data_IF_871666059195
#
_entry.id   IF_871666059195
#
_cell.length_a   1.000
_cell.length_b   1.000
_cell.length_c   1.000
_cell.angle_alpha   90.00
_cell.angle_beta   90.00
_cell.angle_gamma   90.00
#
_symmetry.space_group_name_H-M   'P 1'
#
loop_
_entity.id
_entity.type
_entity.pdbx_description
1 polymer ?
#
# COMPACT_ATOMS: atom_id res chain seq x y z
N UNK A 1 -5.18 -3.89 8.75
CA UNK A 1 -4.04 -2.85 9.99
C UNK A 1 -3.69 -3.92 10.75
N UNK A 2 -2.54 -3.13 11.76
CA UNK A 2 -1.51 -3.99 12.43
C UNK A 2 -1.75 -3.47 13.81
N UNK A 3 -2.38 -4.18 14.66
CA UNK A 3 -1.73 -3.89 16.24
C UNK A 3 -0.52 -4.70 16.87
N UNK A 4 0.48 -4.27 17.00
CA UNK A 4 1.53 -4.98 17.67
C UNK A 4 1.01 -5.41 18.85
N UNK A 5 1.43 -6.36 19.76
CA UNK A 5 1.28 -6.89 20.74
C UNK A 5 -0.30 -7.84 20.95
N UNK A 6 -1.40 -7.19 20.17
CA UNK A 6 -2.55 -8.06 19.76
C UNK A 6 -2.32 -9.55 19.02
N UNK A 7 -2.04 -10.67 20.24
CA UNK A 7 -2.39 -11.68 19.42
C UNK A 7 -3.62 -12.79 19.01
N UNK A 8 -3.74 -13.49 18.33
CA UNK A 8 -5.07 -14.30 18.34
C UNK A 8 -5.55 -14.75 19.44
N UNK A 9 -4.91 -15.67 20.15
CA UNK A 9 -5.32 -15.80 21.87
C UNK A 9 -5.63 -14.52 22.65
N UNK A 10 -5.08 -13.66 22.79
CA UNK A 10 -5.55 -11.98 23.48
C UNK A 10 -7.17 -11.74 22.39
N UNK A 11 -7.25 -11.49 21.57
CA UNK A 11 -8.01 -11.07 21.08
C UNK A 11 -9.29 -12.20 21.42
N UNK A 12 -9.37 -13.52 20.99
CA UNK A 12 -10.10 -14.11 21.71
C UNK A 12 -10.62 -13.96 23.32
N UNK A 13 -9.54 -13.80 24.08
CA UNK A 13 -9.92 -13.34 25.82
C UNK A 13 -11.00 -12.16 25.56
N UNK A 14 -10.35 -11.15 24.75
CA UNK A 14 -11.41 -10.00 24.67
C UNK A 14 -12.27 -10.33 24.09
N UNK A 15 -12.84 -11.34 23.27
CA UNK A 15 -14.42 -11.66 22.54
C UNK A 15 -15.26 -12.19 23.64
N UNK A 16 -14.28 -13.29 24.21
CA UNK A 16 -15.39 -13.70 25.13
C UNK A 16 -15.21 -13.25 26.60
N UNK A 17 -14.74 -12.21 26.87
CA UNK A 17 -15.08 -11.40 28.38
C UNK A 17 -15.82 -10.35 27.59
N UNK A 18 -16.58 -10.03 26.32
CA UNK A 18 -16.64 -8.93 26.00
C UNK A 18 -16.49 -7.26 26.19
N UNK A 19 -15.57 -7.45 25.60
CA UNK A 19 -15.04 -6.18 25.30
C UNK A 19 -14.37 -5.97 24.18
N UNK A 20 -14.75 -7.15 23.26
CA UNK A 20 -14.15 -6.64 22.00
C UNK A 20 -15.61 -7.89 21.01
N UNK A 21 -16.28 -6.85 20.63
CA UNK A 21 -17.33 -7.51 19.77
C UNK A 21 -17.67 -6.47 18.34
N UNK A 22 -16.81 -5.66 18.03
CA UNK A 22 -16.81 -5.52 16.57
C UNK A 22 -14.92 -4.86 16.85
N UNK A 23 -14.45 -4.34 15.44
CA UNK A 23 -13.55 -3.92 14.95
C UNK A 23 -13.08 -2.99 15.71
N UNK A 24 -13.93 -1.84 15.58
CA UNK A 24 -13.98 -0.43 16.59
C UNK A 24 -13.54 -0.39 18.09
N UNK A 25 -13.38 -1.88 18.61
CA UNK A 25 -13.74 -1.99 20.13
C UNK A 25 -11.79 -1.92 20.48
N UNK A 26 -11.58 -2.66 18.77
CA UNK A 26 -10.06 -2.30 19.36
C UNK A 26 -9.15 -1.48 19.51
N UNK A 27 -9.97 0.02 18.94
CA UNK A 27 -9.29 1.39 19.30
C UNK A 27 -9.73 2.02 20.76
N UNK A 28 -10.82 1.32 21.40
CA UNK A 28 -11.52 1.94 22.43
C UNK A 28 -10.72 1.03 23.97
N UNK A 29 -10.09 0.91 23.88
CA UNK A 29 -9.20 -0.89 24.95
C UNK A 29 -9.00 0.16 26.15
N UNK A 30 -9.27 1.83 26.13
CA UNK A 30 -8.42 2.18 27.40
C UNK A 30 -10.17 2.11 28.39
N UNK A 31 -10.86 2.00 27.78
CA UNK A 31 -12.46 2.33 28.33
C UNK A 31 -12.32 0.90 29.06
N UNK A 32 -11.88 -0.30 29.23
CA UNK A 32 -12.00 -1.41 29.20
C UNK A 32 -10.15 -1.78 30.27
N UNK A 33 -9.95 -0.40 30.60
CA UNK A 33 -8.24 -0.98 31.40
C UNK A 33 -8.25 -1.70 32.80
N UNK A 34 -9.35 -1.72 33.84
CA UNK A 34 -9.87 -2.50 34.91
C UNK A 34 -9.94 -3.90 34.49
N UNK A 35 -10.15 -4.05 33.46
CA UNK A 35 -10.84 -5.96 32.83
C UNK A 35 -9.58 -6.27 32.35
N UNK A 36 -8.98 -5.50 31.35
CA UNK A 36 -7.51 -6.04 30.84
C UNK A 36 -6.45 -6.16 31.66
N UNK A 37 -5.91 -5.52 32.60
CA UNK A 37 -5.22 -5.18 33.40
C UNK A 37 -5.50 -6.28 33.90
N UNK A 38 -6.27 -6.83 35.23
CA UNK A 38 -6.29 -8.26 35.85
C UNK A 38 -6.80 -9.43 35.32
N UNK A 39 -6.67 -9.19 33.81
CA UNK A 39 -6.27 -10.58 33.09
C UNK A 39 -5.24 -11.33 32.94
N UNK A 40 -5.19 -12.97 33.46
CA UNK A 40 -4.48 -13.59 33.55
C UNK A 40 -3.33 -13.44 32.07
N UNK A 41 -2.21 -12.86 32.74
CA UNK A 41 -1.37 -12.83 31.49
C UNK A 41 -1.22 -11.75 31.28
N UNK A 42 -1.82 -10.78 31.54
CA UNK A 42 -1.76 -9.19 31.52
C UNK A 42 -1.16 -8.03 32.61
N UNK A 43 -0.66 -7.58 32.47
CA UNK A 43 -0.77 -6.09 32.88
C UNK A 43 -0.40 -4.78 32.93
N UNK A 44 -0.28 -3.95 33.45
CA UNK A 44 -0.16 -2.45 33.56
C UNK A 44 0.85 -2.55 32.23
N UNK A 45 1.96 -2.71 32.31
CA UNK A 45 2.70 -2.50 30.53
C UNK A 45 2.38 -3.02 29.86
N UNK A 46 1.83 -4.23 29.79
CA UNK A 46 1.30 -4.80 28.28
C UNK A 46 0.20 -3.96 27.88
N UNK A 47 -0.88 -3.62 29.11
CA UNK A 47 -2.01 -3.00 28.51
C UNK A 47 -1.13 -1.60 27.94
N UNK A 48 -0.80 -1.01 28.22
CA UNK A 48 -0.01 0.14 28.36
C UNK A 48 0.49 0.35 26.08
N UNK A 49 1.40 -0.70 26.32
CA UNK A 49 2.15 -1.24 25.29
C UNK A 49 0.85 -1.57 24.15
N UNK A 50 0.09 -1.94 24.29
CA UNK A 50 -1.27 -2.22 23.52
C UNK A 50 -2.32 -1.35 23.27
N UNK A 51 -2.62 -0.48 24.16
CA UNK A 51 -3.23 0.88 23.63
C UNK A 51 -2.53 1.73 23.05
N UNK A 52 -0.98 1.93 23.18
CA UNK A 52 -0.45 2.83 22.32
C UNK A 52 0.02 2.06 20.92
N UNK A 53 -0.11 0.90 20.68
CA UNK A 53 -0.11 0.29 19.31
C UNK A 53 -1.63 0.31 18.26
N UNK A 54 -2.79 0.72 19.74
CA UNK A 54 -3.61 0.34 18.84
C UNK A 54 -4.47 1.91 18.31
N UNK A 55 -4.05 2.92 18.70
CA UNK A 55 -3.23 4.31 18.78
C UNK A 55 -2.55 4.78 17.58
N UNK A 56 -1.30 4.30 17.62
CA UNK A 56 -0.72 4.31 16.45
C UNK A 56 -1.21 3.48 14.89
N UNK A 57 -2.51 2.46 15.16
CA UNK A 57 -2.71 1.91 14.25
C UNK A 57 -3.94 2.53 14.06
N UNK A 58 -4.82 3.19 14.59
CA UNK A 58 -5.60 4.07 14.05
C UNK A 58 -5.36 5.13 13.08
N UNK A 59 -4.31 5.50 13.32
CA UNK A 59 -3.16 6.66 12.09
C UNK A 59 -3.13 6.00 11.30
N UNK A 60 -3.95 5.83 10.00
CA UNK A 60 -4.30 4.66 8.58
C UNK A 60 -4.07 5.80 7.65
N UNK A 61 -3.98 5.10 6.26
CA UNK A 61 -4.55 5.18 4.99
C UNK A 61 -5.84 4.98 4.66
N UNK A 62 -6.48 5.19 3.18
CA UNK A 62 -7.10 4.61 2.77
C UNK A 62 -7.18 3.37 1.99
N UNK A 63 -5.77 3.06 1.85
CA UNK A 63 -5.62 1.72 0.85
C UNK A 63 -5.44 0.54 1.85
N UNK A 64 -4.53 1.34 3.48
CA UNK A 64 -4.88 0.01 4.55
C UNK A 64 -6.14 -0.51 5.03
N UNK A 65 -7.00 1.06 5.24
CA UNK A 65 -8.22 0.44 5.85
C UNK A 65 -8.94 -0.41 4.89
N UNK A 66 -9.00 -0.08 3.34
CA UNK A 66 -9.65 -1.14 1.65
C UNK A 66 -8.32 -2.52 2.54
N UNK A 67 -7.62 -2.95 2.15
CA UNK A 67 -6.82 -4.03 2.74
C UNK A 67 -7.34 -4.31 3.70
N UNK A 68 -7.52 -4.16 4.94
CA UNK A 68 -8.14 -4.72 6.11
C UNK A 68 -9.46 -4.54 6.08
N UNK A 69 -10.20 -4.51 5.59
CA UNK A 69 -12.00 -4.97 5.47
C UNK A 69 -12.44 -6.96 5.02
N UNK A 70 -10.80 -6.75 4.42
CA UNK A 70 -11.07 -8.40 4.20
C UNK A 70 -11.95 -8.46 2.90
N UNK A 71 -11.90 -7.37 1.81
CA UNK A 71 -12.52 -7.97 0.58
C UNK A 71 -12.20 -9.58 0.47
N UNK A 72 -12.71 -10.03 -0.21
CA UNK A 72 -12.14 -11.36 -1.33
C UNK A 72 -12.09 -10.77 -2.34
N UNK A 73 -10.70 -11.04 -2.56
CA UNK A 73 -9.40 -10.97 -3.89
C UNK A 73 -8.84 -9.36 -4.00
N UNK A 74 -9.27 -9.17 -2.76
CA UNK A 74 -8.89 -6.96 -2.75
C UNK A 74 -7.45 -7.30 -1.98
N UNK A 75 -6.22 -7.79 -2.10
CA UNK A 75 -5.05 -7.88 -1.63
C UNK A 75 -4.38 -6.11 -1.74
N UNK A 76 -3.51 -6.01 -1.01
CA UNK A 76 -2.92 -5.01 -0.61
C UNK A 76 -2.20 -4.23 -1.85
N UNK A 77 -1.97 -4.84 -2.84
CA UNK A 77 -1.41 -4.54 -3.93
C UNK A 77 -3.03 -3.55 -4.48
N UNK A 78 -3.95 -4.75 -4.59
CA UNK A 78 -5.28 -3.74 -5.15
C UNK A 78 -5.86 -3.22 -4.83
N UNK A 79 -6.07 -2.83 -2.95
CA UNK A 79 -5.89 -1.80 -2.40
C UNK A 79 -5.61 -0.32 -2.71
N UNK A 80 -4.00 -0.55 -2.67
CA UNK A 80 -3.41 0.47 -3.01
C UNK A 80 -3.59 0.82 -4.62
N UNK A 81 -3.88 0.19 -5.63
CA UNK A 81 -4.51 1.29 -6.74
C UNK A 81 -5.94 1.59 -6.79
N UNK A 82 -6.89 1.12 -6.17
CA UNK A 82 -7.86 1.55 -5.73
C UNK A 82 -7.57 2.42 -5.33
N UNK A 83 -6.98 2.72 -4.23
CA UNK A 83 -6.93 3.93 -3.67
C UNK A 83 -6.03 5.42 -4.16
N UNK A 84 -5.14 4.85 -5.04
CA UNK A 84 -4.60 5.67 -6.20
C UNK A 84 -5.10 6.39 -7.30
N UNK A 85 -6.51 5.47 -7.58
CA UNK A 85 -7.02 5.98 -8.57
C UNK A 85 -8.29 6.74 -8.30
N UNK A 86 -8.84 6.43 -7.06
CA UNK A 86 -9.64 7.70 -6.25
C UNK A 86 -8.86 9.26 -5.64
N UNK A 87 -7.43 9.08 -5.67
CA UNK A 87 -6.99 9.96 -5.69
C UNK A 87 -7.07 9.88 -3.78
N UNK A 88 -6.88 8.61 -3.00
CA UNK A 88 -6.90 8.94 -1.28
C UNK A 88 -8.17 9.37 -0.93
N UNK A 89 -8.81 9.20 -1.77
CA UNK A 89 -10.58 9.64 -1.49
C UNK A 89 -11.73 8.38 -0.80
N UNK A 90 -11.73 8.17 0.57
CA UNK A 90 -12.38 7.55 1.00
C UNK A 90 -13.75 7.23 0.57
N UNK A 91 -14.41 8.27 0.39
CA UNK A 91 -16.03 8.21 0.17
C UNK A 91 -15.95 7.80 -1.45
N UNK A 92 -14.94 8.49 -2.08
CA UNK A 92 -14.82 7.85 -3.83
C UNK A 92 -14.43 6.31 -3.87
N UNK A 93 -13.71 5.80 -2.43
CA UNK A 93 -13.08 4.27 -2.29
C UNK A 93 -14.68 3.65 -2.22
N UNK A 94 -15.40 3.90 -1.54
CA UNK A 94 -16.28 3.18 -1.04
C UNK A 94 -17.86 3.05 -1.72
N UNK A 95 -17.65 4.25 -2.99
CA UNK A 95 -18.75 4.11 -3.92
C UNK A 95 -18.15 3.95 -5.04
N UNK A 96 -17.25 3.37 -5.71
CA UNK A 96 -17.08 2.76 -6.75
C UNK A 96 -17.88 1.85 -7.63
N UNK A 97 -18.44 1.77 -8.47
CA UNK A 97 -19.38 0.89 -9.13
C UNK A 97 -18.51 -0.11 -10.00
N UNK A 98 -19.08 -1.22 -10.61
CA UNK A 98 -18.22 -2.32 -11.61
C UNK A 98 -17.47 -1.87 -12.40
N UNK A 99 -18.39 -1.08 -13.31
CA UNK A 99 -17.64 -0.40 -14.69
C UNK A 99 -15.87 0.41 -14.22
N UNK A 100 -16.29 1.38 -12.85
CA UNK A 100 -15.38 2.05 -12.63
C UNK A 100 -14.25 1.12 -12.06
N UNK A 101 -14.65 0.16 -11.66
CA UNK A 101 -13.44 -0.85 -10.52
C UNK A 101 -12.56 -1.43 -11.98
N UNK A 102 -13.63 -1.84 -13.10
CA UNK A 102 -13.15 -2.69 -14.35
C UNK A 102 -12.29 -1.58 -15.22
N UNK A 103 -11.91 -0.50 -14.61
CA UNK A 103 -11.40 0.33 -15.52
C UNK A 103 -9.78 0.60 -14.87
N UNK A 104 -9.48 -0.46 -13.86
CA UNK A 104 -8.14 -0.10 -13.33
C UNK A 104 -7.89 -1.48 -13.77
N UNK A 105 -6.28 -1.53 -13.82
CA UNK A 105 -5.48 -2.48 -14.34
C UNK A 105 -5.69 -3.66 -13.18
N UNK A 106 -5.96 -4.83 -14.21
CA UNK A 106 -6.03 -6.10 -12.74
C UNK A 106 -6.98 -6.31 -12.08
N UNK A 107 -7.97 -5.43 -12.30
CA UNK A 107 -9.28 -5.67 -11.62
C UNK A 107 -10.39 -6.06 -12.65
N UNK A 108 -10.79 -7.41 -12.37
CA UNK A 108 -11.23 -7.76 -13.00
C UNK A 108 -12.75 -8.22 -12.55
N UNK A 109 -14.08 -8.68 -13.20
CA UNK A 109 -15.52 -8.75 -13.05
C UNK A 109 -15.95 -9.17 -12.00
N UNK A 110 -15.09 -10.61 -11.46
CA UNK A 110 -15.44 -10.82 -10.36
C UNK A 110 -15.23 -9.84 -9.04
N UNK A 111 -14.03 -9.72 -8.79
CA UNK A 111 -13.13 -8.61 -7.67
C UNK A 111 -13.99 -7.44 -7.85
N UNK A 112 -14.91 -6.74 -8.80
CA UNK A 112 -15.29 -5.52 -8.96
C UNK A 112 -16.93 -6.25 -8.37
N UNK A 113 -17.42 -7.00 -8.78
CA UNK A 113 -18.87 -7.38 -8.34
C UNK A 113 -18.38 -7.88 -6.52
N UNK A 114 -17.98 -8.52 -6.56
CA UNK A 114 -17.33 -8.58 -4.66
C UNK A 114 -17.41 -7.37 -3.89
N UNK A 115 -16.76 -6.58 -4.79
CA UNK A 115 -16.06 -5.13 -4.09
C UNK A 115 -17.50 -4.39 -4.24
N UNK A 116 -18.35 -4.26 -5.16
CA UNK A 116 -19.83 -3.98 -5.32
C UNK A 116 -20.85 -4.08 -3.84
N UNK A 117 -20.97 -5.67 -3.95
CA UNK A 117 -21.77 -6.06 -2.92
C UNK A 117 -20.89 -6.35 -1.66
N UNK A 118 -19.36 -5.74 -1.38
CA UNK A 118 -19.40 -5.77 0.05
C UNK A 118 -20.07 -4.48 0.36
N UNK A 119 -19.76 -3.56 -0.27
CA UNK A 119 -20.69 -2.24 0.22
C UNK A 119 -21.46 -1.74 0.28
N UNK A 120 -22.46 -2.83 -0.42
CA UNK A 120 -23.89 -2.92 -0.54
C UNK A 120 -24.61 -3.38 0.91
N UNK A 121 -23.44 -4.12 1.64
CA UNK A 121 -24.30 -5.15 2.38
C UNK A 121 -24.62 -3.87 3.80
N UNK A 122 -25.40 -4.74 4.51
CA UNK A 122 -25.75 -3.87 5.60
C UNK A 122 -24.59 -3.76 7.31
N UNK A 123 -24.62 -4.73 7.22
CA UNK A 123 -23.56 -5.52 8.30
C UNK A 123 -22.25 -4.87 7.96
N UNK A 124 -21.63 -5.03 6.40
CA UNK A 124 -20.57 -4.46 5.99
C UNK A 124 -20.51 -2.60 6.43
N UNK A 125 -21.41 -2.51 5.94
CA UNK A 125 -21.32 -0.68 6.18
C UNK A 125 -21.98 -0.59 7.36
N UNK A 126 -22.23 -1.00 8.22
CA UNK A 126 -22.19 -0.44 9.80
C UNK A 126 -20.91 -0.47 10.20
N UNK A 127 -20.36 -1.79 9.85
CA UNK A 127 -18.61 -2.00 10.33
C UNK A 127 -17.87 -0.86 9.33
N UNK A 128 -17.96 -0.55 8.48
CA UNK A 128 -17.39 0.99 8.17
C UNK A 128 -17.70 2.15 8.85
N UNK A 129 -18.57 2.35 9.08
CA UNK A 129 -18.87 3.14 10.17
C UNK A 129 -18.64 3.12 10.95
N UNK A 130 -18.89 2.38 12.11
CA UNK A 130 -18.35 2.71 13.36
C UNK A 130 -16.40 2.34 13.30
N UNK A 131 -15.90 2.34 11.80
CA UNK A 131 -14.24 2.00 12.09
C UNK A 131 -14.19 3.58 12.08
N UNK A 132 -14.97 4.24 10.97
CA UNK A 132 -14.44 5.63 10.69
C UNK A 132 -14.78 6.71 11.65
N UNK A 133 -15.35 6.30 12.31
CA UNK A 133 -15.53 7.00 13.86
C UNK A 133 -14.67 7.09 14.87
N UNK A 134 -13.57 6.06 14.66
CA UNK A 134 -12.64 5.62 15.83
C UNK A 134 -10.82 5.79 14.86
N UNK A 135 -11.19 5.51 13.67
CA UNK A 135 -9.37 5.74 12.81
C UNK A 135 -9.85 7.26 12.29
N UNK A 136 -8.40 7.95 12.36
CA UNK A 136 -7.72 9.25 11.82
C UNK A 136 -7.02 8.94 10.31
N UNK A 137 -7.92 8.82 9.14
CA UNK A 137 -7.57 8.40 8.22
C UNK A 137 -7.04 9.67 7.24
N UNK A 138 -5.53 9.35 6.69
CA UNK A 138 -4.85 10.43 5.85
C UNK A 138 -5.32 10.32 4.75
N UNK A 139 -5.79 11.13 3.92
CA UNK A 139 -6.04 11.32 2.89
C UNK A 139 -5.80 12.29 1.94
N UNK A 140 -4.66 12.63 2.47
CA UNK A 140 -3.53 13.28 1.82
C UNK A 140 -2.98 12.03 0.62
N UNK A 141 -3.13 12.89 -0.56
CA UNK A 141 -2.74 12.83 -2.68
C UNK A 141 -1.89 13.71 -3.25
N UNK A 142 -0.78 12.89 -2.84
CA UNK A 142 -0.10 14.03 -3.85
C UNK A 142 -0.20 13.27 -5.24
N UNK A 143 -0.83 14.17 -5.91
CA UNK A 143 -0.53 13.76 -7.21
C UNK A 143 0.79 13.70 -7.87
N UNK A 144 1.12 13.03 -7.94
CA UNK A 144 2.64 12.92 -8.86
C UNK A 144 2.34 13.59 -10.27
N UNK A 145 2.31 14.59 -9.98
CA UNK A 145 1.79 15.50 -10.72
C UNK A 145 3.12 15.79 -11.72
N UNK A 146 3.06 14.74 -12.97
CA UNK A 146 4.51 14.63 -13.69
C UNK A 146 5.69 14.41 -13.15
N UNK A 147 6.23 13.46 -11.98
CA UNK A 147 7.54 13.61 -11.48
C UNK A 147 8.61 13.52 -13.03
N UNK A 148 9.48 13.87 -12.99
CA UNK A 148 10.49 13.72 -13.45
C UNK A 148 10.79 12.12 -14.38
N UNK A 149 9.98 11.19 -14.34
CA UNK A 149 10.13 10.19 -14.78
C UNK A 149 8.80 9.29 -15.32
N UNK A 150 7.41 10.70 -14.94
CA UNK A 150 5.97 10.09 -15.42
C UNK A 150 5.94 9.45 -17.04
N UNK A 151 5.10 8.36 -17.06
CA UNK A 151 5.22 7.50 -18.49
C UNK A 151 6.53 6.44 -19.05
N UNK A 152 7.38 6.61 -17.16
CA UNK A 152 8.77 5.56 -17.97
C UNK A 152 8.30 4.79 -17.16
N UNK A 153 8.83 3.31 -18.16
CA UNK A 153 8.78 2.66 -17.03
C UNK A 153 10.44 1.98 -17.15
N UNK A 154 11.14 1.48 -16.20
CA UNK A 154 12.35 1.28 -15.96
C UNK A 154 12.43 -0.74 -15.66
N UNK A 155 13.58 -0.95 -15.68
CA UNK A 155 14.11 -2.30 -15.18
C UNK A 155 15.28 -2.27 -14.70
N UNK A 156 16.04 -2.73 -13.67
CA UNK A 156 16.80 -3.04 -12.91
C UNK A 156 17.91 -4.02 -12.86
N UNK A 157 18.65 -4.05 -13.66
CA UNK A 157 19.66 -5.29 -13.36
C UNK A 157 21.47 -4.87 -12.71
N UNK A 158 21.86 -6.04 -12.27
CA UNK A 158 23.01 -5.54 -11.97
C UNK A 158 23.42 -5.31 -10.38
N UNK A 159 24.79 -4.87 -10.17
CA UNK A 159 24.97 -4.68 -9.28
C UNK A 159 24.45 -2.64 -9.08
N UNK A 160 24.17 -2.09 -7.90
CA UNK A 160 24.10 -0.67 -7.83
C UNK A 160 25.13 -0.54 -6.78
N UNK A 161 25.39 0.85 -6.84
CA UNK A 161 26.54 1.31 -6.23
C UNK A 161 26.15 2.49 -5.41
N UNK A 162 25.39 3.36 -5.84
CA UNK A 162 24.90 4.77 -5.10
C UNK A 162 23.83 4.62 -4.29
N UNK A 163 22.53 3.04 -4.61
CA UNK A 163 21.88 3.23 -3.67
C UNK A 163 22.16 2.36 -2.98
N UNK A 164 21.48 1.36 -1.49
CA UNK A 164 21.60 0.39 -0.71
C UNK A 164 21.49 -0.41 -1.72
N UNK A 165 20.32 -1.23 -2.09
CA UNK A 165 19.88 -2.18 -3.14
C UNK A 165 19.15 -1.88 -4.27
N UNK A 166 18.71 -2.83 -5.21
CA UNK A 166 17.92 -2.75 -6.18
C UNK A 166 16.40 -2.06 -5.87
N UNK A 167 15.86 -2.45 -4.93
CA UNK A 167 14.61 -2.06 -4.08
C UNK A 167 14.53 -0.92 -3.55
N UNK A 168 15.84 0.16 -3.19
CA UNK A 168 16.13 1.27 -3.12
C UNK A 168 15.71 2.22 -4.06
N UNK A 169 16.44 1.93 -5.40
CA UNK A 169 16.14 2.39 -6.58
C UNK A 169 14.89 2.68 -7.24
N UNK A 170 14.31 1.04 -7.36
CA UNK A 170 12.47 0.71 -6.79
C UNK A 170 11.77 2.16 -6.85
N UNK A 171 11.92 2.34 -5.58
CA UNK A 171 11.26 3.19 -4.93
C UNK A 171 11.67 4.72 -5.41
N UNK A 172 12.99 5.08 -5.47
CA UNK A 172 13.21 5.98 -6.45
C UNK A 172 12.65 6.40 -7.68
N UNK A 173 12.36 5.75 -7.96
CA UNK A 173 11.88 5.73 -9.56
C UNK A 173 10.03 6.36 -8.97
N UNK A 174 9.72 4.80 -8.14
CA UNK A 174 8.13 4.97 -8.40
C UNK A 174 8.00 6.81 -7.75
N UNK A 175 8.59 7.07 -6.78
CA UNK A 175 8.24 8.29 -5.92
C UNK A 175 8.35 9.65 -6.94
N UNK A 176 9.08 9.08 -7.85
CA UNK A 176 9.41 10.33 -9.30
C UNK A 176 7.99 10.11 -10.06
N UNK A 177 6.63 9.28 -9.64
CA UNK A 177 6.23 8.91 -10.93
C UNK A 177 6.88 7.97 -12.26
N UNK A 178 7.74 7.17 -12.05
CA UNK A 178 8.00 6.24 -13.22
C UNK A 178 7.37 4.68 -12.82
N UNK A 179 7.46 3.73 -13.94
CA UNK A 179 6.75 2.62 -13.38
C UNK A 179 8.38 1.53 -12.96
N UNK A 180 8.19 0.36 -12.93
CA UNK A 180 9.41 -0.70 -12.51
C UNK A 180 8.57 -1.88 -12.91
N UNK A 181 9.44 -2.63 -13.56
CA UNK A 181 9.14 -4.03 -14.36
C UNK A 181 10.53 -5.38 -13.62
N UNK A 182 9.91 -6.45 -13.44
CA UNK A 182 10.90 -7.52 -13.43
C UNK A 182 11.51 -7.68 -14.59
N UNK A 183 11.08 -7.30 -15.96
CA UNK A 183 11.58 -8.32 -16.89
C UNK A 183 11.26 -7.01 -18.35
N UNK A 184 12.44 -6.98 -19.04
CA UNK A 184 12.64 -6.29 -19.92
C UNK A 184 11.71 -6.57 -21.49
N UNK A 185 10.66 -5.37 -21.79
CA UNK A 185 9.41 -6.05 -23.18
C UNK A 185 9.46 -4.51 -23.70
N UNK A 186 9.06 -4.70 -24.74
CA UNK A 186 8.88 -3.47 -25.52
C UNK A 186 7.90 -2.34 -24.59
N UNK A 187 7.49 -2.86 -23.59
CA UNK A 187 6.98 -1.67 -23.14
C UNK A 187 7.84 -0.64 -22.00
N UNK A 188 9.53 -1.17 -21.96
CA UNK A 188 10.12 -1.01 -20.66
C UNK A 188 11.03 0.15 -21.66
N UNK A 189 11.25 1.47 -21.38
CA UNK A 189 12.33 3.14 -21.83
C UNK A 189 13.16 2.91 -21.35
N UNK A 190 13.79 2.35 -20.32
CA UNK A 190 14.80 2.14 -20.03
C UNK A 190 15.27 1.31 -18.78
N UNK A 191 16.77 0.37 -19.14
CA UNK A 191 17.28 -1.01 -18.24
C UNK A 191 18.37 0.52 -17.85
N UNK A 192 18.31 0.10 -15.98
CA UNK A 192 19.88 0.87 -15.36
C UNK A 192 20.11 -0.56 -14.91
N UNK A 193 21.18 -0.35 -15.46
CA UNK A 193 22.51 -1.19 -15.32
C UNK A 193 23.95 -0.48 -15.28
N UNK A 194 24.40 -0.46 -13.97
CA UNK A 194 26.26 -0.11 -14.38
C UNK A 194 26.91 -1.07 -15.26
N UNK A 195 27.03 -2.01 -15.38
CA UNK A 195 27.14 -2.72 -16.53
C UNK A 195 26.76 -3.00 -17.89
N UNK A 196 27.26 -1.99 -18.32
CA UNK A 196 26.33 -1.32 -20.01
C UNK A 196 26.64 -2.66 -20.91
N UNK A 197 27.93 -3.53 -21.00
CA UNK A 197 28.41 -4.24 -21.64
C UNK A 197 28.09 -5.55 -20.88
N UNK A 198 27.28 -5.75 -19.70
CA UNK A 198 27.03 -7.16 -19.06
C UNK A 198 26.39 -8.00 -20.36
N UNK A 199 27.05 -9.16 -20.41
CA UNK A 199 26.21 -10.58 -21.18
C UNK A 199 24.68 -10.73 -20.42
N UNK A 200 24.38 -10.33 -20.06
CA UNK A 200 22.96 -10.66 -18.80
C UNK A 200 21.92 -10.80 -19.99
N UNK A 201 20.91 -12.04 -19.48
CA UNK A 201 19.80 -11.93 -20.59
C UNK A 201 18.93 -10.41 -20.79
N UNK A 202 18.84 -9.72 -19.49
CA UNK A 202 17.80 -8.63 -19.24
C UNK A 202 19.07 -7.48 -20.42
N UNK A 203 20.31 -6.95 -20.25
CA UNK A 203 20.94 -6.83 -21.42
C UNK A 203 21.12 -7.24 -23.07
N UNK A 204 21.17 -8.40 -23.09
CA UNK A 204 20.46 -9.06 -23.99
C UNK A 204 19.68 -8.58 -24.99
N UNK A 205 18.29 -8.74 -24.21
CA UNK A 205 17.14 -8.58 -24.53
C UNK A 205 16.84 -6.41 -24.58
N UNK A 206 17.01 -5.58 -23.71
CA UNK A 206 17.31 -4.74 -24.12
C UNK A 206 17.74 -4.33 -25.29
N UNK A 207 19.42 -4.95 -25.74
CA UNK A 207 20.05 -4.43 -27.04
C UNK A 207 18.52 -5.05 -28.25
N UNK A 208 18.55 -5.83 -28.13
CA UNK A 208 17.53 -6.67 -29.04
C UNK A 208 16.16 -5.87 -29.69
N UNK A 209 16.21 -5.11 -28.11
CA UNK A 209 14.62 -4.23 -28.03
C UNK A 209 14.96 -2.78 -28.73
N UNK A 210 16.11 -2.22 -29.08
CA UNK A 210 16.64 -0.93 -29.37
C UNK A 210 16.15 -0.04 -27.82
N UNK A 211 16.34 -0.46 -26.58
CA UNK A 211 15.95 0.28 -25.43
C UNK A 211 17.50 0.49 -24.79
N UNK A 212 17.93 1.85 -24.27
CA UNK A 212 18.49 2.21 -24.04
C UNK A 212 19.17 1.82 -22.13
N UNK A 213 20.33 1.36 -22.75
CA UNK A 213 20.60 1.23 -21.21
C UNK A 213 21.71 2.07 -20.30
N UNK A 214 21.22 2.79 -19.42
CA UNK A 214 21.54 3.73 -18.37
C UNK A 214 22.55 2.95 -17.42
N UNK A 215 23.52 3.79 -16.88
CA UNK A 215 23.85 3.87 -15.37
C UNK A 215 23.06 4.45 -14.29
N UNK A 216 23.58 4.28 -13.26
CA UNK A 216 22.84 4.36 -11.58
C UNK A 216 23.31 6.13 -12.01
N UNK A 217 24.28 6.80 -12.70
CA UNK A 217 24.54 7.93 -12.89
C UNK A 217 23.99 9.03 -13.61
N UNK A 218 23.84 8.13 -14.84
CA UNK A 218 22.86 8.44 -16.15
C UNK A 218 21.13 8.53 -15.07
N UNK A 219 20.56 7.77 -14.44
CA UNK A 219 19.45 8.14 -13.93
C UNK A 219 19.35 9.21 -12.55
N UNK A 220 20.52 9.31 -11.97
CA UNK A 220 20.31 10.01 -11.45
C UNK A 220 20.00 11.79 -11.82
N UNK A 221 21.32 11.71 -12.74
CA UNK A 221 20.88 13.25 -13.98
C UNK A 221 19.19 12.86 -14.68
N UNK A 222 18.84 12.06 -14.75
CA UNK A 222 17.76 12.39 -15.31
C UNK A 222 16.51 12.69 -14.24
N UNK A 223 16.77 12.18 -12.56
CA UNK A 223 16.00 12.52 -11.70
C UNK A 223 16.19 14.26 -11.72
N UNK A 224 17.54 15.15 -11.63
CA UNK A 224 18.16 16.51 -11.77
C UNK A 224 17.09 17.27 -12.84
N UNK A 225 17.63 16.53 -13.78
CA UNK A 225 16.99 17.47 -15.05
C UNK A 225 15.69 17.92 -15.39
N UNK A 226 14.49 17.25 -14.35
CA UNK A 226 13.39 17.45 -14.54
C UNK A 226 13.13 18.72 -13.99
N UNK A 227 13.71 19.24 -12.86
CA UNK A 227 14.19 20.67 -12.38
C UNK A 227 14.50 22.03 -12.72
N UNK A 228 15.07 21.85 -14.44
CA UNK A 228 15.42 22.66 -14.55
C UNK A 228 14.51 23.55 -16.22
N UNK A 229 13.24 23.40 -15.86
CA UNK A 229 12.06 24.06 -16.47
C UNK A 229 11.30 24.55 -15.94
N UNK A 230 11.38 25.47 -15.09
CA UNK A 230 10.67 26.59 -14.92
C UNK A 230 11.13 28.13 -15.06
#
# INVERSE_FOLDING_TARGET
MNIEGLSEATLEKFVDEGIVREFADLFKLEDHRDAIVNMEGFGEKSFDNLVAAAKKASETTPARLLYSLGIPNIGAANAGMISKECKNKWEKIQNLSEDELMSIDGIGEVMARGYVCFFHDDANIRTVKSLLEVLSIDESYEENAGGTLSGLTFVITGKVHHFANRDAVKAVVEAAGGKTASSVSAKTNYLINNDINSSSSKNKKAKELDIPIITEEDFMKMLEGGNSNA
#
